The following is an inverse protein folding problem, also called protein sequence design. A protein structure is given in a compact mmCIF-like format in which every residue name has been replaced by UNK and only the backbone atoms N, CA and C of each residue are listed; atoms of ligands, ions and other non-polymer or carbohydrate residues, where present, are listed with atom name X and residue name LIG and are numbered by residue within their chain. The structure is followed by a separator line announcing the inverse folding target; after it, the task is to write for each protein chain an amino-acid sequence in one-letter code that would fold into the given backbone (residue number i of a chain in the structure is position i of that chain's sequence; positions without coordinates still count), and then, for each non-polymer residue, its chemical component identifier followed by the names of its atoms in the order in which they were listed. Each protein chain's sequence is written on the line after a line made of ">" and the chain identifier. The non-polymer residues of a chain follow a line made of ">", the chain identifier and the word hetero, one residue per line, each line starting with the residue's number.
data_IF_982152676916
#
_entry.id   IF_982152676916
#
_cell.length_a   1.000
_cell.length_b   1.000
_cell.length_c   1.000
_cell.angle_alpha   90.00
_cell.angle_beta   90.00
_cell.angle_gamma   90.00
#
_symmetry.space_group_name_H-M   'P 1'
#
loop_
_entity.id
_entity.type
_entity.pdbx_description
1 polymer ?
#
# COMPACT_ATOMS: atom_id res chain seq x y z
N UNK A 1 8.68 -0.68 24.79
CA UNK A 1 8.02 -1.15 24.39
C UNK A 1 6.64 -0.42 24.40
N UNK A 2 6.03 -0.13 23.56
CA UNK A 2 5.24 1.08 23.58
C UNK A 2 3.34 0.78 22.36
N UNK A 3 3.58 -0.24 21.92
CA UNK A 3 2.48 -0.38 20.55
C UNK A 3 2.33 -2.15 20.71
N UNK A 4 2.01 -2.32 21.61
CA UNK A 4 0.90 -3.75 21.46
C UNK A 4 1.30 -4.91 20.94
N UNK A 5 2.36 -4.29 19.77
CA UNK A 5 2.68 -5.42 18.64
C UNK A 5 2.95 -6.76 19.14
N UNK A 6 2.78 -8.10 19.01
CA UNK A 6 3.28 -9.60 19.00
C UNK A 6 4.23 -9.69 19.46
N UNK A 7 5.45 -10.43 20.00
CA UNK A 7 6.26 -10.51 20.28
C UNK A 7 7.29 -11.48 19.04
N UNK A 8 6.48 -11.52 18.25
CA UNK A 8 7.00 -12.39 16.37
C UNK A 8 6.84 -11.34 15.62
N UNK A 9 6.24 -10.40 15.60
CA UNK A 9 5.90 -9.73 14.72
C UNK A 9 7.66 -8.60 14.70
N UNK A 10 8.09 -8.46 13.20
CA UNK A 10 9.34 -7.57 12.67
C UNK A 10 8.84 -6.28 13.67
N UNK A 11 10.72 -5.96 14.02
CA UNK A 11 10.67 -4.71 14.88
C UNK A 11 10.82 -3.47 14.23
N UNK A 12 10.56 -3.47 12.46
CA UNK A 12 10.65 -2.83 11.57
C UNK A 12 9.03 -2.32 10.61
N UNK A 13 8.36 -2.87 11.21
CA UNK A 13 6.68 -2.64 10.35
C UNK A 13 6.36 -1.38 10.11
N UNK A 14 5.44 -1.02 9.44
CA UNK A 14 5.34 0.66 8.86
C UNK A 14 3.43 -0.22 8.94
N UNK A 15 2.59 0.27 10.20
CA UNK A 15 1.26 0.02 10.18
C UNK A 15 0.20 0.75 9.63
N UNK A 16 -0.75 0.55 9.27
CA UNK A 16 -1.67 1.57 9.08
C UNK A 16 -1.41 3.13 9.96
N UNK A 17 -1.71 2.49 11.27
CA UNK A 17 -1.74 3.57 12.26
C UNK A 17 -0.33 4.55 12.47
N UNK A 18 0.79 4.21 12.12
CA UNK A 18 2.07 4.61 11.94
C UNK A 18 1.34 6.11 10.77
N UNK A 19 1.20 5.19 9.90
CA UNK A 19 0.82 6.89 8.69
C UNK A 19 -0.05 7.48 8.91
N UNK A 20 -1.42 6.88 9.59
CA UNK A 20 -2.23 7.72 10.20
C UNK A 20 -1.58 9.18 11.21
N UNK A 21 -0.58 8.14 12.33
CA UNK A 21 0.13 8.92 13.46
C UNK A 21 0.55 10.42 12.67
N UNK A 22 1.88 10.32 11.86
CA UNK A 22 2.66 10.59 11.23
C UNK A 22 1.85 11.65 10.24
N UNK A 23 0.75 11.58 9.49
CA UNK A 23 -0.41 12.61 8.65
C UNK A 23 -1.00 13.31 9.85
N UNK A 24 -0.97 12.94 10.88
CA UNK A 24 -1.82 14.04 11.95
C UNK A 24 -0.72 15.19 12.50
N UNK A 25 0.17 14.42 12.92
CA UNK A 25 1.42 15.04 13.73
C UNK A 25 1.89 16.43 12.88
N UNK A 26 2.42 15.73 11.39
CA UNK A 26 2.55 16.79 10.54
C UNK A 26 1.51 17.84 9.60
N UNK A 27 0.01 17.51 10.06
CA UNK A 27 -0.70 18.26 9.15
C UNK A 27 -0.69 17.45 8.26
N UNK A 28 -0.34 17.03 7.48
CA UNK A 28 -0.83 16.30 6.05
C UNK A 28 -2.36 16.78 6.01
N UNK A 29 -2.96 16.60 4.73
CA UNK A 29 -4.38 15.98 4.68
C UNK A 29 -4.42 14.77 4.22
N UNK A 30 -5.47 13.76 4.85
CA UNK A 30 -5.38 12.47 3.95
C UNK A 30 -6.67 11.83 3.94
N UNK A 31 -6.84 10.86 3.30
CA UNK A 31 -8.07 10.05 3.64
C UNK A 31 -7.42 8.79 4.02
N UNK A 32 -7.83 8.07 4.54
CA UNK A 32 -8.16 6.44 4.37
C UNK A 32 -9.17 5.65 3.61
N UNK A 33 -9.24 5.04 3.38
CA UNK A 33 -10.53 4.53 2.31
C UNK A 33 -10.19 2.40 3.05
N UNK A 34 -11.52 2.16 3.18
CA UNK A 34 -11.34 0.65 3.28
C UNK A 34 -12.69 0.36 2.62
N UNK A 35 -12.86 0.34 2.03
CA UNK A 35 -13.70 -0.14 0.27
C UNK A 35 -13.57 0.57 -0.74
N UNK A 36 -13.47 -0.57 -1.58
CA UNK A 36 -12.79 -0.85 -3.29
C UNK A 36 -13.47 0.02 -3.78
N UNK A 37 -14.40 0.81 -4.01
CA UNK A 37 -15.17 1.88 -4.46
C UNK A 37 -14.41 2.94 -4.20
N UNK A 38 -14.03 3.40 -2.77
CA UNK A 38 -13.92 4.37 -2.28
C UNK A 38 -12.73 5.11 -2.65
N UNK A 39 -11.68 4.19 -2.99
CA UNK A 39 -10.32 4.55 -3.12
C UNK A 39 -9.84 4.59 -5.22
N UNK A 40 -10.85 3.85 -5.74
CA UNK A 40 -10.95 3.73 -7.31
C UNK A 40 -11.38 4.71 -8.18
N UNK A 41 -11.90 5.73 -7.50
CA UNK A 41 -12.42 7.20 -7.85
C UNK A 41 -11.30 7.90 -7.51
N UNK A 42 -11.18 7.98 -6.52
CA UNK A 42 -9.94 8.92 -5.46
C UNK A 42 -8.50 8.50 -6.18
N UNK A 43 -8.28 7.24 -7.16
CA UNK A 43 -6.79 6.68 -7.44
C UNK A 43 -6.79 7.70 -9.18
N UNK A 44 -7.88 7.95 -9.81
CA UNK A 44 -8.55 8.99 -11.02
C UNK A 44 -7.91 10.69 -10.95
N UNK A 45 -7.10 10.74 -9.31
CA UNK A 45 -6.96 12.44 -8.80
C UNK A 45 -5.69 11.92 -8.99
N UNK A 46 -5.05 11.38 -8.08
CA UNK A 46 -3.57 11.00 -7.32
C UNK A 46 -3.31 9.58 -7.09
N UNK A 47 -2.13 9.38 -7.10
CA UNK A 47 -1.96 8.51 -6.33
C UNK A 47 -2.32 7.41 -5.26
N UNK A 48 -2.04 6.45 -4.97
CA UNK A 48 -2.81 6.19 -3.71
C UNK A 48 -1.97 5.16 -2.94
N UNK A 49 -1.39 5.15 -1.45
CA UNK A 49 -1.18 3.87 -1.02
C UNK A 49 -1.82 2.65 -0.85
N UNK A 50 -1.47 2.17 -0.65
CA UNK A 50 -2.44 0.23 -0.18
C UNK A 50 -1.27 -0.76 0.12
N UNK A 51 -2.18 -1.01 0.87
CA UNK A 51 -1.41 -2.18 1.85
C UNK A 51 -1.52 -3.61 1.05
N UNK A 52 -0.82 -4.71 0.09
CA UNK A 52 -1.12 -5.54 -0.19
C UNK A 52 -0.72 -6.85 0.86
N UNK A 53 -0.89 -8.22 1.22
CA UNK A 53 -0.33 -9.18 1.44
C UNK A 53 0.52 -9.81 0.39
N UNK A 54 1.32 -10.31 1.15
CA UNK A 54 2.66 -11.07 0.23
C UNK A 54 2.40 -12.02 -0.81
N UNK A 55 2.89 -12.08 -1.44
CA UNK A 55 2.78 -12.99 -2.55
C UNK A 55 3.80 -14.30 -1.85
N UNK A 56 3.69 -15.42 -1.55
CA UNK A 56 4.59 -16.86 -1.68
C UNK A 56 6.33 -16.37 -2.31
N UNK A 57 6.11 -16.26 -3.80
CA UNK A 57 7.18 -15.93 -4.40
C UNK A 57 7.90 -14.47 -3.62
N UNK A 58 7.14 -13.49 -3.84
CA UNK A 58 8.29 -12.36 -3.66
C UNK A 58 7.72 -11.74 -2.29
N UNK A 59 7.25 -12.09 -1.49
CA UNK A 59 7.34 -11.28 0.13
C UNK A 59 7.14 -12.46 0.76
N UNK A 60 6.79 -13.51 0.64
CA UNK A 60 6.15 -14.52 1.62
C UNK A 60 5.00 -14.41 2.24
N UNK A 61 4.27 -15.40 2.99
CA UNK A 61 2.94 -15.72 2.84
C UNK A 61 2.45 -14.99 4.29
N UNK A 62 3.23 -14.23 5.17
CA UNK A 62 2.98 -13.64 6.04
C UNK A 62 3.30 -12.19 6.29
N UNK A 63 4.12 -11.34 5.30
CA UNK A 63 4.86 -10.54 5.33
C UNK A 63 3.17 -9.58 4.39
N UNK A 64 3.39 -8.26 4.66
CA UNK A 64 2.42 -7.34 3.79
C UNK A 64 3.52 -6.41 3.65
N UNK A 65 3.17 -5.60 2.13
CA UNK A 65 3.94 -4.66 2.01
C UNK A 65 3.31 -2.92 1.41
N UNK A 66 3.48 -2.45 1.34
CA UNK A 66 2.84 -0.80 1.28
C UNK A 66 3.26 -0.56 -0.55
N UNK A 67 2.26 -0.44 -1.44
CA UNK A 67 2.36 0.21 -2.68
C UNK A 67 2.26 1.51 -3.06
N UNK A 68 2.19 2.56 -4.07
CA UNK A 68 1.55 2.92 -4.50
C UNK A 68 0.87 2.89 -5.75
N UNK A 69 -0.11 2.60 -5.44
CA UNK A 69 -0.83 2.99 -7.19
C UNK A 69 -0.88 3.75 -7.58
N UNK A 70 -0.70 4.32 -9.05
CA UNK A 70 -0.54 5.50 -10.05
C UNK A 70 -1.63 5.94 -11.20
N UNK A 71 -2.04 4.28 -11.77
CA UNK A 71 -2.48 4.32 -12.57
C UNK A 71 -3.62 2.73 -12.98
N UNK A 72 -5.01 2.98 -12.91
CA UNK A 72 -5.87 1.79 -13.55
C UNK A 72 -6.18 1.80 -15.08
N UNK A 73 -5.83 0.67 -15.22
CA UNK A 73 -6.08 0.53 -16.52
C UNK A 73 -7.34 -0.75 -16.78
N UNK A 74 -7.77 -1.00 -17.98
CA UNK A 74 -8.92 -2.27 -18.10
C UNK A 74 -8.33 -3.16 -17.21
N UNK A 75 -7.20 -4.16 -17.55
CA UNK A 75 -6.51 -5.45 -17.01
C UNK A 75 -5.91 -4.98 -15.78
N UNK A 76 -5.10 -4.23 -15.40
CA UNK A 76 -4.05 -4.45 -14.51
C UNK A 76 -3.88 -2.87 -14.33
N UNK A 77 -3.08 -2.97 -12.73
CA UNK A 77 -2.88 -1.54 -12.11
C UNK A 77 -1.33 -1.56 -12.11
N UNK A 78 -1.26 -0.03 -12.76
CA UNK A 78 0.39 0.26 -12.50
C UNK A 78 0.61 0.95 -10.84
N UNK A 79 1.89 0.58 -10.30
CA UNK A 79 2.03 0.75 -8.91
C UNK A 79 3.73 0.98 -8.84
N UNK A 80 3.92 2.18 -7.51
CA UNK A 80 5.88 2.18 -7.26
C UNK A 80 5.60 1.33 -6.35
N UNK A 81 6.47 0.36 -6.56
CA UNK A 81 7.05 -0.65 -5.46
C UNK A 81 8.28 0.28 -4.66
N UNK A 82 8.01 0.55 -3.23
CA UNK A 82 8.92 1.31 -2.89
C UNK A 82 10.04 0.38 -2.36
N UNK A 83 9.96 -1.03 -2.31
CA UNK A 83 11.13 -2.18 -2.41
C UNK A 83 12.33 -1.76 -3.17
N UNK A 84 11.81 -1.78 -4.38
CA UNK A 84 12.47 -1.75 -5.28
C UNK A 84 13.45 -0.76 -5.33
N UNK A 85 14.64 -0.08 -6.01
CA UNK A 85 15.35 1.05 -6.33
C UNK A 85 15.33 1.42 -7.24
N UNK A 86 15.28 2.81 -7.60
CA UNK A 86 15.41 3.55 -8.93
C UNK A 86 16.60 3.35 -10.12
N UNK A 87 17.51 2.85 -9.19
CA UNK A 87 18.59 2.45 -9.82
C UNK A 87 18.78 1.86 -11.21
N UNK A 88 17.05 0.36 -10.97
CA UNK A 88 16.99 -0.30 -12.10
C UNK A 88 15.92 0.12 -12.65
N UNK A 89 15.20 1.18 -12.84
CA UNK A 89 13.71 1.33 -12.83
C UNK A 89 12.88 0.20 -12.74
N UNK A 90 12.93 -0.84 -11.70
CA UNK A 90 12.06 -1.81 -11.68
C UNK A 90 11.23 -1.45 -10.31
N UNK A 91 11.03 0.17 -9.88
CA UNK A 91 9.99 0.21 -9.29
C UNK A 91 8.89 1.02 -9.48
N UNK A 92 8.65 0.74 -10.73
CA UNK A 92 7.21 0.46 -11.66
C UNK A 92 6.93 -0.59 -11.91
N UNK A 93 5.94 -1.04 -11.21
CA UNK A 93 5.42 -2.48 -11.54
C UNK A 93 3.99 -2.58 -11.97
N UNK A 94 3.11 -3.74 -12.58
CA UNK A 94 2.50 -3.89 -13.23
C UNK A 94 1.50 -4.89 -12.46
N UNK A 95 0.38 -5.27 -11.85
CA UNK A 95 -0.19 -6.02 -11.42
C UNK A 95 -1.73 -6.29 -12.00
N UNK A 96 -1.92 -7.14 -12.52
CA UNK A 96 -3.53 -7.62 -12.89
C UNK A 96 -4.36 -7.46 -12.34
N UNK A 97 -5.62 -7.32 -12.59
CA UNK A 97 -6.54 -6.68 -11.66
C UNK A 97 -6.91 -7.60 -10.51
N UNK A 98 -7.27 -9.03 -11.14
CA UNK A 98 -7.66 -9.80 -10.31
C UNK A 98 -6.90 -10.62 -8.82
N UNK A 99 -5.34 -10.25 -9.54
CA UNK A 99 -4.37 -10.34 -8.33
C UNK A 99 -4.13 -9.54 -7.37
N UNK A 100 -4.10 -8.33 -7.99
CA UNK A 100 -4.40 -7.05 -7.04
C UNK A 100 -6.00 -7.66 -6.02
N UNK A 101 -6.96 -7.65 -6.33
CA UNK A 101 -7.67 -7.81 -5.31
C UNK A 101 -7.22 -9.45 -4.47
N UNK A 102 -6.78 -10.37 -5.18
CA UNK A 102 -6.05 -11.38 -3.72
C UNK A 102 -5.56 -10.75 -3.05
N UNK A 103 -4.61 -10.16 -3.25
CA UNK A 103 -3.55 -9.47 -2.11
C UNK A 103 -4.04 -8.37 -1.37
N UNK A 104 -4.72 -7.48 -2.19
CA UNK A 104 -5.23 -6.59 -1.33
C UNK A 104 -6.13 -6.95 0.02
N UNK A 105 -5.33 -6.09 1.18
CA UNK A 105 -5.74 -6.25 2.34
C UNK A 105 -6.99 -5.29 2.87
N UNK A 106 -7.67 -4.37 2.10
CA UNK A 106 -8.75 -3.63 1.80
C UNK A 106 -8.08 -2.39 2.68
N UNK A 107 -7.26 -1.93 3.01
CA UNK A 107 -6.24 -0.72 3.43
C UNK A 107 -5.74 0.34 2.30
N UNK A 108 -6.63 0.99 2.02
CA UNK A 108 -5.77 2.22 1.30
C UNK A 108 -5.71 3.82 2.01
N UNK A 109 -4.59 4.72 1.65
CA UNK A 109 -4.58 6.01 1.92
C UNK A 109 -4.26 6.82 1.49
N UNK A 110 -4.96 7.80 0.75
CA UNK A 110 -4.37 8.78 -0.38
C UNK A 110 -3.98 10.36 0.72
N UNK A 111 -2.65 10.71 0.02
CA UNK A 111 -2.24 12.28 0.73
C UNK A 111 -3.32 13.12 -0.09
N UNK A 112 -3.61 14.10 0.28
CA UNK A 112 -4.57 15.00 -0.25
C UNK A 112 -3.74 16.42 -0.58
#
# INVERSE_FOLDING_TARGET
>A
KEKGYDEDDSPCGVYPEDIFKFCVENKIKFRMSFYDDEWKESLKIAPIMVLLTGDEEEFGLRNSHWVVLIERNKDYFTYYNPWYKKENEEYIKHIWYKDFHRYYTGIACQIL
#
